data_IF_529218503117
#
_entry.id   IF_529218503117
#
_cell.length_a   1.000
_cell.length_b   1.000
_cell.length_c   1.000
_cell.angle_alpha   90.00
_cell.angle_beta   90.00
_cell.angle_gamma   90.00
#
_symmetry.space_group_name_H-M   'P 1'
#
loop_
_entity.id
_entity.type
_entity.pdbx_description
1 polymer ?
#
# COMPACT_ATOMS: atom_id res chain seq x y z
N UNK A 1 -45.98 -14.90 15.54
CA UNK A 1 -44.74 -15.20 14.79
C UNK A 1 -44.32 -14.36 15.44
N UNK A 2 -42.58 -15.04 15.62
CA UNK A 2 -41.25 -13.98 15.78
C UNK A 2 -40.73 -13.94 14.67
N UNK A 3 -40.29 -12.65 14.40
CA UNK A 3 -39.40 -12.50 12.70
C UNK A 3 -38.13 -12.65 13.11
N UNK A 4 -37.39 -13.48 12.95
CA UNK A 4 -36.24 -13.70 13.41
C UNK A 4 -34.97 -12.87 12.59
N UNK A 5 -34.95 -11.73 13.17
CA UNK A 5 -33.77 -10.40 12.36
C UNK A 5 -32.45 -11.43 11.67
N UNK A 6 -32.56 -11.49 10.59
CA UNK A 6 -30.98 -11.94 9.50
C UNK A 6 -29.68 -11.16 10.58
N UNK A 7 -29.51 -12.00 11.61
CA UNK A 7 -27.87 -10.99 11.65
C UNK A 7 -27.40 -10.96 9.86
N UNK A 8 -27.04 -9.80 10.17
CA UNK A 8 -26.64 -8.81 8.64
C UNK A 8 -25.31 -9.78 8.33
N UNK A 9 -24.73 -10.36 7.06
CA UNK A 9 -24.00 -11.19 6.85
C UNK A 9 -22.71 -9.85 6.81
N UNK A 10 -21.78 -9.94 7.28
CA UNK A 10 -20.77 -9.68 7.76
C UNK A 10 -20.13 -8.87 6.04
N UNK A 11 -20.11 -7.92 5.91
CA UNK A 11 -19.32 -7.68 4.49
C UNK A 11 -17.93 -7.95 4.47
N UNK A 12 -17.80 -8.60 2.95
CA UNK A 12 -16.78 -9.32 2.99
C UNK A 12 -15.72 -8.91 3.61
N UNK A 13 -14.46 -9.45 4.30
CA UNK A 13 -13.12 -9.02 4.93
C UNK A 13 -12.36 -8.20 3.71
N UNK A 14 -12.15 -6.86 3.76
CA UNK A 14 -11.40 -5.88 3.10
C UNK A 14 -10.03 -7.10 2.79
N UNK A 15 -9.16 -6.44 1.70
CA UNK A 15 -8.17 -7.23 1.89
C UNK A 15 -7.49 -6.32 2.74
N UNK A 16 -6.04 -7.06 3.30
CA UNK A 16 -5.27 -6.85 4.13
C UNK A 16 -4.15 -6.07 4.18
N UNK A 17 -3.61 -4.58 4.12
CA UNK A 17 -3.16 -3.57 3.75
C UNK A 17 -1.76 -3.40 4.45
N UNK A 18 -2.25 -2.95 5.46
CA UNK A 18 -1.20 -2.70 6.68
C UNK A 18 -0.99 -3.99 7.86
N UNK A 19 0.60 -4.33 8.20
CA UNK A 19 -0.09 -4.53 9.64
C UNK A 19 0.79 -3.69 10.66
N UNK A 20 0.78 -3.54 11.99
CA UNK A 20 1.42 -2.75 12.67
C UNK A 20 1.62 -3.05 13.99
N UNK A 21 3.04 -3.62 14.04
CA UNK A 21 3.45 -4.02 14.91
C UNK A 21 3.69 -2.69 16.45
N UNK A 22 3.55 -2.98 17.91
CA UNK A 22 3.47 -2.09 18.53
C UNK A 22 4.47 -2.53 19.76
N UNK A 23 5.47 -1.11 20.11
CA UNK A 23 6.27 -1.49 20.80
C UNK A 23 6.23 -1.03 22.29
N UNK A 24 4.69 -0.31 22.13
CA UNK A 24 3.90 -0.33 23.57
C UNK A 24 2.58 -0.77 23.63
N UNK A 25 1.88 -0.65 24.95
CA UNK A 25 0.16 -1.03 24.74
C UNK A 25 -0.35 -0.55 23.59
N UNK A 26 -1.54 -1.61 22.97
CA UNK A 26 -2.22 -1.18 21.80
C UNK A 26 -2.89 0.17 22.22
N UNK A 27 -3.03 1.14 21.23
CA UNK A 27 -3.47 2.15 20.72
C UNK A 27 -5.12 2.16 20.86
N UNK A 28 -6.30 2.63 21.56
CA UNK A 28 -7.55 2.81 21.68
C UNK A 28 -8.11 3.33 20.44
N UNK A 29 -9.71 2.79 19.72
CA UNK A 29 -9.87 3.12 18.77
C UNK A 29 -10.33 5.10 18.95
N UNK A 30 -10.17 5.45 20.17
CA UNK A 30 -10.56 6.97 20.57
C UNK A 30 -9.33 7.81 20.74
N UNK A 31 -7.83 7.25 20.96
CA UNK A 31 -6.82 8.08 20.68
C UNK A 31 -6.67 8.02 19.13
N UNK A 32 -6.82 7.13 18.05
CA UNK A 32 -7.00 6.82 16.90
C UNK A 32 -7.58 7.65 16.28
N UNK A 33 -8.42 7.96 16.52
CA UNK A 33 -10.08 8.64 16.10
C UNK A 33 -9.29 10.53 16.37
N UNK A 34 -9.02 10.40 17.89
CA UNK A 34 -8.77 12.03 18.28
C UNK A 34 -7.43 12.32 17.41
N UNK A 35 -6.49 11.35 17.19
CA UNK A 35 -5.52 11.96 16.50
C UNK A 35 -5.25 11.91 15.40
N UNK A 36 -6.51 11.15 14.19
CA UNK A 36 -6.78 11.44 12.97
C UNK A 36 -7.59 12.65 12.81
N UNK A 37 -8.39 13.21 13.32
CA UNK A 37 -9.59 14.35 13.45
C UNK A 37 -8.33 15.91 13.74
N UNK A 38 -7.58 15.66 14.46
CA UNK A 38 -6.21 16.76 14.53
C UNK A 38 -5.32 16.99 13.34
N UNK A 39 -5.14 15.76 12.68
CA UNK A 39 -4.06 15.31 11.77
C UNK A 39 -4.72 16.08 10.34
N UNK A 40 -5.96 14.93 10.20
CA UNK A 40 -6.87 14.92 9.04
C UNK A 40 -7.84 16.08 9.01
N UNK A 41 -8.28 16.73 9.97
CA UNK A 41 -9.85 17.76 9.97
C UNK A 41 -10.92 16.73 9.89
N UNK A 42 -10.69 15.20 10.28
CA UNK A 42 -11.76 14.89 10.85
C UNK A 42 -13.34 14.79 10.12
N UNK A 43 -14.32 14.57 10.43
CA UNK A 43 -14.16 13.67 11.68
C UNK A 43 -13.89 11.62 10.93
N UNK A 44 -13.04 10.90 11.79
CA UNK A 44 -13.29 9.84 11.48
C UNK A 44 -14.34 9.13 12.51
N UNK A 45 -15.07 8.31 11.29
CA UNK A 45 -16.83 8.01 12.01
C UNK A 45 -16.48 6.48 12.09
N UNK A 46 -17.19 5.99 13.34
CA UNK A 46 -17.26 4.24 13.06
C UNK A 46 -18.08 4.25 13.09
N UNK A 47 -18.55 2.41 12.11
CA UNK A 47 -20.09 2.50 11.49
C UNK A 47 -20.63 1.67 12.34
N UNK A 48 -20.02 1.31 13.54
CA UNK A 48 -20.96 0.87 14.83
C UNK A 48 -20.08 1.29 15.96
N UNK A 49 -20.60 1.96 16.65
CA UNK A 49 -20.34 2.23 18.46
C UNK A 49 -20.05 0.71 18.61
N UNK A 50 -18.52 0.19 19.60
CA UNK A 50 -18.20 -0.94 19.91
C UNK A 50 -19.43 -0.78 21.03
N UNK A 51 -20.41 -1.65 21.14
CA UNK A 51 -21.09 -1.96 22.17
C UNK A 51 -21.14 -2.29 23.51
N UNK A 52 -19.05 -2.39 23.95
CA UNK A 52 -18.79 -2.64 24.93
C UNK A 52 -17.39 -2.20 24.66
N UNK A 53 -16.45 -2.75 25.59
CA UNK A 53 -14.93 -1.83 25.20
C UNK A 53 -14.44 -3.25 24.40
N UNK A 54 -13.73 -2.84 23.50
CA UNK A 54 -13.50 -3.79 22.07
C UNK A 54 -12.82 -4.95 23.07
N UNK A 55 -13.38 -6.08 23.05
CA UNK A 55 -12.46 -7.08 23.06
C UNK A 55 -11.53 -7.48 22.18
N UNK A 56 -10.22 -7.73 23.06
CA UNK A 56 -8.85 -7.86 21.90
C UNK A 56 -9.53 -8.59 20.71
N UNK A 57 -9.13 -8.43 19.43
CA UNK A 57 -9.90 -9.28 18.06
C UNK A 57 -10.98 -8.99 17.44
N UNK A 58 -11.60 -7.21 17.69
CA UNK A 58 -13.09 -7.30 17.17
C UNK A 58 -12.72 -6.52 16.55
N UNK A 59 -13.25 -6.97 14.86
CA UNK A 59 -12.85 -5.36 13.73
C UNK A 59 -13.77 -4.39 13.98
N UNK A 60 -13.33 -3.13 13.90
CA UNK A 60 -13.57 -1.66 14.07
C UNK A 60 -14.17 -1.35 12.46
N UNK A 61 -15.22 -1.06 11.95
CA UNK A 61 -15.27 -0.51 10.51
C UNK A 61 -14.94 1.07 11.24
N UNK A 62 -13.99 1.82 10.18
CA UNK A 62 -14.09 2.86 10.27
C UNK A 62 -14.14 4.28 9.13
N UNK A 63 -14.58 5.30 8.95
CA UNK A 63 -14.81 5.65 7.74
C UNK A 63 -14.58 7.17 7.44
N UNK A 64 -13.74 7.96 6.47
CA UNK A 64 -14.11 9.16 6.73
C UNK A 64 -14.11 9.62 5.08
N UNK A 65 -15.08 10.87 5.09
CA UNK A 65 -15.93 10.75 3.64
C UNK A 65 -16.09 10.05 3.18
N UNK A 66 -16.40 9.25 1.61
CA UNK A 66 -16.62 8.40 1.47
C UNK A 66 -15.70 7.08 1.00
N UNK A 67 -14.55 7.40 1.87
CA UNK A 67 -13.23 6.41 2.27
C UNK A 67 -13.95 5.70 3.42
N UNK A 68 -13.17 4.04 3.47
CA UNK A 68 -13.91 2.88 4.29
C UNK A 68 -12.60 1.77 4.61
N UNK A 69 -12.06 1.82 5.68
CA UNK A 69 -11.60 0.61 6.15
C UNK A 69 -11.98 0.07 7.50
N UNK A 70 -11.36 -1.56 7.68
CA UNK A 70 -11.33 -2.32 8.46
C UNK A 70 -10.14 -2.46 9.70
N UNK A 71 -10.23 -2.06 10.86
CA UNK A 71 -9.01 -2.24 11.79
C UNK A 71 -9.19 -3.52 12.84
N UNK A 72 -8.25 -3.98 12.90
CA UNK A 72 -8.51 -4.95 14.31
C UNK A 72 -7.24 -4.06 15.13
N UNK A 73 -7.29 -3.87 16.18
CA UNK A 73 -6.37 -3.15 16.88
C UNK A 73 -5.49 -3.61 17.88
N UNK A 74 -5.59 -4.84 18.03
CA UNK A 74 -5.08 -5.98 18.66
C UNK A 74 -5.69 -7.34 18.06
N UNK A 75 -4.66 -8.19 17.52
CA UNK A 75 -4.59 -9.38 16.59
C UNK A 75 -4.67 -10.12 17.72
N UNK A 76 -5.42 -11.21 17.59
CA UNK A 76 -4.96 -12.49 18.48
C UNK A 76 -3.68 -13.00 18.50
N UNK A 77 -3.48 -13.08 20.05
CA UNK A 77 -1.89 -13.56 20.25
C UNK A 77 -1.13 -14.35 18.97
N UNK A 78 -1.74 -15.69 19.14
CA UNK A 78 -1.23 -16.39 17.54
C UNK A 78 -1.09 -15.77 16.76
N UNK A 79 -1.94 -15.01 16.09
CA UNK A 79 -1.44 -14.12 14.92
C UNK A 79 -0.84 -13.07 15.15
N UNK A 80 -0.61 -12.49 15.87
CA UNK A 80 0.47 -11.46 16.24
C UNK A 80 2.03 -12.05 15.97
N UNK A 81 1.91 -13.91 16.86
CA UNK A 81 3.20 -14.46 17.04
C UNK A 81 3.15 -14.53 15.61
N UNK A 82 2.81 -15.33 14.75
CA UNK A 82 2.82 -15.84 13.36
C UNK A 82 3.78 -14.56 12.53
N UNK A 83 2.81 -13.10 12.72
CA UNK A 83 3.35 -12.17 11.55
C UNK A 83 4.93 -11.86 12.58
N UNK A 84 5.22 -11.93 13.80
CA UNK A 84 6.44 -11.79 14.38
C UNK A 84 7.46 -12.83 13.60
N UNK A 85 7.14 -13.95 13.64
CA UNK A 85 7.85 -14.84 13.28
C UNK A 85 8.26 -14.70 11.30
N UNK A 86 7.56 -14.76 10.93
CA UNK A 86 7.08 -14.19 9.37
C UNK A 86 7.95 -12.82 8.88
N UNK A 87 8.29 -11.94 9.93
CA UNK A 87 8.48 -10.50 9.69
C UNK A 87 10.10 -10.59 9.70
N UNK A 88 10.39 -11.23 11.05
CA UNK A 88 11.74 -11.39 11.85
C UNK A 88 11.76 -10.03 12.97
N UNK A 89 10.69 -9.19 12.88
CA UNK A 89 10.48 -8.09 13.98
C UNK A 89 10.37 -8.52 15.48
N UNK A 90 10.70 -7.36 16.46
CA UNK A 90 10.49 -7.05 17.80
C UNK A 90 9.46 -7.56 18.51
N UNK A 91 8.16 -6.96 17.42
CA UNK A 91 6.94 -6.77 17.91
C UNK A 91 5.98 -7.95 18.84
N UNK A 92 5.68 -8.17 19.78
CA UNK A 92 4.44 -9.34 20.60
C UNK A 92 3.24 -8.61 20.41
N UNK A 93 2.92 -7.57 20.10
CA UNK A 93 1.22 -6.76 19.38
C UNK A 93 1.54 -6.48 18.26
N UNK A 94 0.52 -6.56 17.49
CA UNK A 94 -0.02 -6.07 16.43
C UNK A 94 -1.16 -5.24 16.66
N UNK A 95 -1.70 -4.95 15.32
CA UNK A 95 -3.10 -4.24 14.79
C UNK A 95 -2.50 -4.67 13.03
N UNK A 96 -4.17 -5.03 12.44
CA UNK A 96 -4.11 -5.15 10.83
C UNK A 96 -5.18 -4.08 10.58
N UNK A 97 -5.17 -3.49 9.17
CA UNK A 97 -5.66 -2.72 8.53
C UNK A 97 -5.89 -3.64 7.52
N UNK A 98 -7.17 -3.33 7.03
CA UNK A 98 -7.85 -4.11 5.95
C UNK A 98 -8.41 -3.21 5.42
N UNK A 99 -8.08 -2.55 3.80
CA UNK A 99 -9.23 -1.80 3.11
C UNK A 99 -9.94 -2.55 2.96
N UNK A 100 -11.38 -1.74 2.61
CA UNK A 100 -12.51 -1.68 2.02
C UNK A 100 -12.61 -2.27 0.33
N UNK A 101 -13.39 -2.81 0.09
CA UNK A 101 -13.62 -2.68 -1.92
C UNK A 101 -13.95 -1.24 -2.09
N UNK A 102 -13.13 -0.21 -2.92
CA UNK A 102 -13.50 0.93 -3.67
C UNK A 102 -13.31 0.55 -4.89
N UNK A 103 -14.54 1.06 -5.78
CA UNK A 103 -14.42 1.31 -7.59
C UNK A 103 -12.58 1.85 -7.61
N UNK A 104 -12.40 1.35 -9.13
CA UNK A 104 -11.08 1.86 -9.54
C UNK A 104 -10.49 2.72 -9.35
N UNK A 105 -11.64 3.50 -9.71
CA UNK A 105 -11.62 5.24 -9.74
C UNK A 105 -11.14 6.05 -8.36
N UNK A 106 -11.77 4.86 -6.87
CA UNK A 106 -11.69 5.31 -5.73
C UNK A 106 -9.99 4.94 -5.11
N UNK A 107 -9.40 3.72 -5.72
CA UNK A 107 -8.15 2.94 -5.05
C UNK A 107 -7.13 3.83 -4.41
N UNK A 108 -6.95 4.77 -5.39
CA UNK A 108 -5.67 5.66 -4.66
C UNK A 108 -6.74 6.06 -2.88
N UNK A 109 -7.31 6.77 -2.96
CA UNK A 109 -7.96 7.48 -2.14
C UNK A 109 -8.40 6.38 -0.68
N UNK A 110 -8.56 5.30 -1.13
CA UNK A 110 -8.85 3.67 -0.08
C UNK A 110 -7.68 3.43 0.15
N UNK A 111 -6.42 3.46 -0.99
CA UNK A 111 -5.04 3.35 -0.33
C UNK A 111 -4.65 4.25 1.21
N UNK A 112 -4.77 5.27 0.72
CA UNK A 112 -4.40 6.71 1.19
C UNK A 112 -4.82 6.62 2.46
N UNK A 113 -5.95 6.12 2.59
CA UNK A 113 -6.86 6.35 3.79
C UNK A 113 -6.44 5.45 5.01
N UNK A 114 -6.28 4.22 4.17
CA UNK A 114 -5.89 2.91 4.89
C UNK A 114 -4.09 3.23 5.19
N UNK A 115 -3.20 3.89 4.70
CA UNK A 115 -1.87 4.36 4.78
C UNK A 115 -1.89 5.54 6.07
N UNK A 116 -2.96 6.16 6.32
CA UNK A 116 -2.81 7.54 7.29
C UNK A 116 -3.51 6.76 8.49
N UNK A 117 -4.22 5.83 8.54
CA UNK A 117 -4.67 5.13 9.55
C UNK A 117 -3.35 3.82 10.25
N UNK A 118 -2.35 3.54 8.97
CA UNK A 118 -1.41 3.21 9.42
C UNK A 118 -0.18 3.83 10.65
N UNK A 119 -0.15 5.04 9.41
CA UNK A 119 0.70 6.30 10.09
C UNK A 119 0.05 6.30 11.52
N UNK A 120 -1.19 6.77 11.81
CA UNK A 120 -1.16 7.29 13.05
C UNK A 120 -1.38 6.00 13.97
N UNK A 121 -1.74 4.82 13.83
CA UNK A 121 -1.57 3.59 15.48
C UNK A 121 0.13 3.70 14.82
N UNK A 122 1.22 3.88 13.40
CA UNK A 122 2.67 3.65 14.04
C UNK A 122 3.19 4.79 15.16
N UNK A 123 2.67 5.99 15.06
CA UNK A 123 3.46 7.17 15.99
C UNK A 123 2.33 7.08 17.04
N UNK A 124 1.20 6.78 17.40
CA UNK A 124 1.12 6.37 18.97
C UNK A 124 1.62 5.19 19.78
N UNK A 125 1.73 3.94 19.10
CA UNK A 125 2.72 2.75 19.68
C UNK A 125 4.24 2.96 19.57
N UNK A 126 4.68 4.23 18.84
CA UNK A 126 5.93 3.72 18.24
C UNK A 126 6.21 2.37 17.78
N UNK A 127 5.43 2.01 17.30
CA UNK A 127 5.31 0.92 16.37
C UNK A 127 6.52 0.97 14.80
N UNK A 128 6.37 -0.33 14.50
CA UNK A 128 6.45 -0.36 12.96
C UNK A 128 5.25 -1.11 11.96
N UNK A 129 5.01 -0.15 11.01
CA UNK A 129 3.65 -0.59 9.92
C UNK A 129 5.10 -1.74 9.27
N UNK A 130 4.19 -2.27 8.31
CA UNK A 130 4.59 -3.05 7.08
C UNK A 130 3.74 -3.50 6.44
N UNK A 131 3.63 -2.58 5.35
CA UNK A 131 3.20 -2.65 3.74
C UNK A 131 3.61 -3.95 3.19
N UNK A 132 2.07 -4.70 2.99
CA UNK A 132 2.11 -5.92 2.18
C UNK A 132 2.08 -6.06 0.99
N UNK A 133 1.66 -4.96 0.37
CA UNK A 133 1.76 -4.67 -0.95
C UNK A 133 3.28 -4.13 -1.40
N UNK A 134 3.90 -3.48 -0.69
CA UNK A 134 5.54 -2.94 -0.99
C UNK A 134 6.08 -3.98 -0.16
N UNK A 135 6.44 -4.67 0.66
CA UNK A 135 7.04 -5.49 1.14
C UNK A 135 7.85 -4.74 2.42
N UNK A 136 7.62 -3.41 2.69
CA UNK A 136 8.07 -3.05 3.32
C UNK A 136 8.26 -2.54 4.97
N UNK A 137 9.00 -2.06 5.78
CA UNK A 137 8.93 -1.73 6.71
C UNK A 137 9.04 -0.01 6.76
N UNK A 138 7.84 0.49 7.61
CA UNK A 138 7.56 2.33 8.12
C UNK A 138 7.62 2.39 9.66
N UNK A 139 8.55 2.95 10.09
CA UNK A 139 9.05 3.19 11.44
C UNK A 139 8.89 4.89 11.15
N UNK A 140 8.03 5.06 12.93
CA UNK A 140 7.79 6.77 13.20
C UNK A 140 8.23 7.64 12.04
N UNK A 141 9.36 7.87 11.80
CA UNK A 141 10.81 8.57 11.19
C UNK A 141 10.37 8.50 9.80
N UNK A 142 10.18 7.29 9.05
CA UNK A 142 9.75 6.84 7.94
C UNK A 142 8.46 7.50 7.06
N UNK A 143 7.26 8.17 7.87
CA UNK A 143 6.33 8.68 7.47
C UNK A 143 6.41 9.81 6.77
N UNK A 144 6.00 10.27 6.01
CA UNK A 144 6.21 11.57 5.30
C UNK A 144 4.61 12.24 5.49
N UNK A 145 4.95 13.07 6.45
CA UNK A 145 3.49 14.15 6.61
C UNK A 145 3.22 14.86 6.24
N UNK A 146 1.79 14.44 5.36
CA UNK A 146 1.58 14.78 4.06
C UNK A 146 -0.73 14.94 4.61
N UNK A 147 -0.76 15.71 3.81
CA UNK A 147 -2.37 16.17 4.09
C UNK A 147 -3.00 14.73 3.52
N UNK A 148 -3.86 14.70 3.84
CA UNK A 148 -4.96 13.23 3.69
C UNK A 148 -5.61 13.13 2.05
N UNK A 149 -5.47 14.27 1.38
CA UNK A 149 -5.56 14.58 -0.11
C UNK A 149 -4.16 14.60 -1.14
N UNK A 150 -3.15 14.12 -0.29
CA UNK A 150 -1.69 14.80 -0.42
C UNK A 150 -1.27 12.73 -1.12
N UNK A 151 -1.21 12.55 -2.53
CA UNK A 151 -0.97 11.16 -2.99
C UNK A 151 0.63 11.69 -3.31
N UNK A 152 1.32 10.29 -3.24
CA UNK A 152 2.78 10.70 -3.89
C UNK A 152 2.90 9.65 -3.62
N UNK A 153 3.32 8.72 -5.33
CA UNK A 153 3.99 7.25 -5.38
C UNK A 153 4.75 6.38 -4.83
N UNK A 154 6.01 7.55 -4.47
CA UNK A 154 7.36 7.19 -3.76
C UNK A 154 6.61 6.48 -2.20
N UNK A 155 5.79 7.50 -1.74
CA UNK A 155 5.60 6.97 -0.40
C UNK A 155 4.85 5.64 -0.27
N UNK A 156 4.04 5.24 -1.27
CA UNK A 156 3.92 3.97 -1.49
C UNK A 156 4.70 2.50 -2.16
N UNK A 157 5.16 2.78 -3.26
CA UNK A 157 6.48 2.13 -3.43
C UNK A 157 7.66 1.83 -3.40
N UNK A 158 8.33 0.91 -3.43
CA UNK A 158 9.94 0.52 -3.46
C UNK A 158 9.74 0.31 -4.59
N UNK A 159 11.48 0.46 -4.77
CA UNK A 159 11.93 -0.25 -5.77
C UNK A 159 12.84 -1.11 -5.40
N UNK A 160 13.40 -2.35 -5.77
CA UNK A 160 14.43 -3.00 -5.50
C UNK A 160 15.24 -3.20 -6.81
N UNK A 161 16.66 -3.46 -6.46
CA UNK A 161 17.50 -3.64 -7.05
C UNK A 161 17.73 -5.49 -6.77
N UNK A 162 18.15 -5.93 -8.12
CA UNK A 162 18.40 -7.47 -8.16
C UNK A 162 19.21 -7.35 -9.00
N UNK A 163 20.22 -8.79 -8.54
CA UNK A 163 20.81 -8.97 -10.06
C UNK A 163 19.84 -10.16 -11.01
N UNK A 164 19.90 -10.05 -12.47
CA UNK A 164 19.32 -10.43 -13.16
C UNK A 164 20.18 -11.66 -13.44
N UNK A 165 19.53 -12.40 -14.18
CA UNK A 165 20.57 -13.91 -14.53
C UNK A 165 21.63 -13.01 -15.72
N UNK A 166 21.19 -12.00 -16.63
CA UNK A 166 21.73 -11.37 -17.47
C UNK A 166 23.09 -10.50 -16.29
N UNK A 167 24.70 -11.08 -16.37
CA UNK A 167 25.71 -10.55 -15.27
C UNK A 167 26.30 -9.26 -15.63
N UNK A 168 25.62 -8.48 -16.92
CA UNK A 168 26.00 -7.19 -17.43
C UNK A 168 24.79 -5.85 -17.19
N UNK A 169 23.72 -6.42 -15.80
CA UNK A 169 22.85 -5.76 -16.46
C UNK A 169 22.36 -5.83 -14.90
N UNK A 170 21.64 -4.91 -13.92
CA UNK A 170 20.73 -5.10 -12.80
C UNK A 170 19.57 -4.71 -13.03
N UNK A 171 18.88 -5.11 -12.41
CA UNK A 171 17.35 -5.14 -12.98
C UNK A 171 16.91 -4.65 -11.22
N UNK A 172 16.00 -3.62 -11.94
CA UNK A 172 15.36 -2.44 -11.03
C UNK A 172 13.38 -3.03 -10.96
N UNK A 173 12.99 -3.35 -10.01
CA UNK A 173 11.07 -3.59 -10.11
C UNK A 173 10.54 -2.73 -8.97
N UNK A 174 9.59 -2.02 -9.28
CA UNK A 174 8.73 -1.98 -8.46
C UNK A 174 7.95 -3.00 -7.60
N UNK A 175 7.32 -2.49 -6.54
CA UNK A 175 6.50 -3.04 -5.06
C UNK A 175 5.62 -2.45 -5.10
N UNK A 176 4.50 -2.87 -4.88
CA UNK A 176 3.04 -2.10 -4.28
C UNK A 176 2.30 -1.37 -5.20
N UNK A 177 2.66 -1.36 -6.88
CA UNK A 177 1.68 -1.07 -7.49
C UNK A 177 -0.09 -1.54 -7.75
N UNK A 178 0.27 -3.14 -7.74
CA UNK A 178 -0.70 -3.61 -7.22
C UNK A 178 -1.73 -3.16 -6.67
N UNK A 179 -1.28 -2.98 -5.29
CA UNK A 179 -2.29 -1.60 -4.97
C UNK A 179 -3.71 -1.30 -5.30
N UNK A 180 -2.61 0.00 -6.62
CA UNK A 180 -3.53 0.42 -7.29
C UNK A 180 -4.29 0.24 -8.37
N UNK A 181 -4.39 -1.15 -8.89
CA UNK A 181 -4.73 -2.43 -9.95
C UNK A 181 -3.75 -2.32 -11.08
N UNK A 182 -2.45 -1.44 -10.65
CA UNK A 182 -1.56 -1.78 -12.10
C UNK A 182 -0.34 -2.82 -11.82
N UNK A 183 0.12 -3.37 -13.03
CA UNK A 183 1.01 -4.61 -13.29
C UNK A 183 2.58 -3.57 -12.42
N UNK A 184 3.13 -4.36 -11.86
CA UNK A 184 4.48 -4.14 -11.28
C UNK A 184 5.17 -3.60 -12.77
N UNK A 185 6.45 -2.93 -12.60
CA UNK A 185 7.19 -2.43 -13.72
C UNK A 185 8.35 -2.81 -13.22
N UNK A 186 9.12 -3.47 -14.40
CA UNK A 186 10.36 -3.34 -14.33
C UNK A 186 11.78 -3.15 -15.56
N UNK A 187 12.98 -3.03 -15.00
CA UNK A 187 13.62 -2.16 -16.06
C UNK A 187 15.16 -2.52 -15.74
N UNK A 188 16.20 -3.37 -16.82
CA UNK A 188 17.38 -3.59 -16.63
C UNK A 188 18.08 -1.99 -17.28
N UNK A 189 19.44 -1.74 -16.46
CA UNK A 189 19.76 -1.01 -16.32
C UNK A 189 21.32 -1.64 -16.20
N UNK A 190 22.45 -1.41 -17.03
CA UNK A 190 23.69 -1.53 -17.74
C UNK A 190 24.13 -1.16 -15.90
N UNK A 191 25.00 -2.51 -15.82
CA UNK A 191 25.78 -2.38 -14.21
C UNK A 191 26.85 -1.58 -14.20
N UNK A 192 27.11 -1.06 -12.97
CA UNK A 192 28.08 0.08 -12.70
C UNK A 192 27.62 1.48 -12.98
N UNK A 193 26.49 1.85 -13.57
CA UNK A 193 25.73 2.98 -13.20
C UNK A 193 24.77 2.91 -11.92
N UNK A 194 25.12 4.53 -11.30
CA UNK A 194 24.18 4.46 -10.14
C UNK A 194 22.98 4.14 -9.92
N UNK A 195 22.43 3.73 -9.74
CA UNK A 195 21.25 2.66 -9.16
C UNK A 195 19.59 4.16 -8.82
N UNK A 196 20.14 4.96 -8.03
CA UNK A 196 18.95 5.92 -7.71
C UNK A 196 18.47 6.66 -8.89
N UNK A 197 18.95 7.13 -10.10
CA UNK A 197 18.47 7.59 -11.59
C UNK A 197 17.06 6.72 -11.97
N UNK A 198 17.80 5.28 -12.09
CA UNK A 198 17.15 4.25 -12.38
C UNK A 198 15.57 4.04 -11.91
N UNK A 199 15.90 4.05 -10.47
CA UNK A 199 15.07 4.20 -9.32
C UNK A 199 13.76 5.19 -9.28
N UNK A 200 14.77 6.38 -9.46
CA UNK A 200 13.47 7.88 -9.73
C UNK A 200 13.14 7.84 -10.84
N UNK A 201 13.31 7.42 -11.60
CA UNK A 201 13.08 7.29 -12.85
C UNK A 201 11.66 6.21 -13.00
N UNK A 202 11.79 5.19 -12.69
CA UNK A 202 10.60 4.17 -12.76
C UNK A 202 9.92 4.49 -12.16
N UNK A 203 10.13 5.49 -10.82
CA UNK A 203 9.05 5.76 -9.99
C UNK A 203 7.64 6.80 -10.81
N UNK A 204 8.74 8.10 -11.43
CA UNK A 204 8.28 9.33 -12.48
C UNK A 204 7.13 8.16 -13.53
N UNK A 205 7.59 7.28 -14.30
CA UNK A 205 7.19 6.75 -15.22
C UNK A 205 5.91 5.73 -14.61
N UNK A 206 5.99 5.17 -13.89
CA UNK A 206 5.06 4.67 -12.59
C UNK A 206 4.01 5.77 -12.04
N UNK A 207 4.83 6.86 -11.63
CA UNK A 207 3.39 7.51 -11.44
C UNK A 207 2.34 8.12 -12.67
N UNK A 208 3.16 8.50 -13.71
CA UNK A 208 2.48 9.16 -14.90
C UNK A 208 1.48 8.02 -15.27
N UNK A 209 1.75 6.82 -15.51
CA UNK A 209 1.13 5.94 -16.12
C UNK A 209 -0.06 5.79 -15.48
N UNK A 210 0.27 5.50 -14.36
CA UNK A 210 -0.97 5.31 -12.97
C UNK A 210 -1.94 6.33 -13.14
N UNK A 211 -1.55 7.68 -13.78
CA UNK A 211 -2.94 8.96 -13.68
C UNK A 211 -3.18 8.86 -15.14
N UNK A 212 -2.43 8.35 -16.14
CA UNK A 212 -3.04 8.07 -17.64
C UNK A 212 -4.43 6.84 -17.58
N UNK A 213 -4.46 6.01 -16.57
CA UNK A 213 -5.34 5.18 -16.56
C UNK A 213 -4.87 3.66 -17.24
N UNK A 214 -4.04 4.21 -18.54
CA UNK A 214 -3.63 3.22 -19.36
C UNK A 214 -2.87 1.81 -18.35
N UNK A 215 -3.05 0.55 -19.28
CA UNK A 215 -3.04 -0.69 -18.88
C UNK A 215 -1.84 -0.77 -19.66
N UNK A 216 -0.65 -1.05 -19.49
CA UNK A 216 0.16 -1.42 -20.53
C UNK A 216 0.27 -2.84 -20.78
N UNK A 217 0.26 -2.70 -22.22
CA UNK A 217 0.19 -3.88 -22.88
C UNK A 217 1.52 -4.64 -23.69
N UNK A 218 2.24 -5.57 -23.50
CA UNK A 218 3.42 -6.11 -24.49
C UNK A 218 3.36 -5.48 -26.18
N UNK A 219 3.99 -5.05 -26.57
CA UNK A 219 4.14 -4.31 -27.46
C UNK A 219 3.54 -2.57 -27.78
N UNK A 220 3.51 -1.97 -26.58
CA UNK A 220 3.04 -1.32 -27.23
C UNK A 220 3.69 0.06 -26.37
N UNK A 221 3.67 0.70 -26.77
CA UNK A 221 4.44 2.46 -26.85
C UNK A 221 3.56 3.52 -26.23
N UNK A 222 3.78 3.96 -25.11
CA UNK A 222 3.27 4.65 -24.18
C UNK A 222 3.83 6.35 -24.16
N UNK A 223 3.36 7.13 -24.88
CA UNK A 223 3.74 8.43 -24.82
C UNK A 223 4.05 9.16 -23.54
N UNK A 224 5.05 9.66 -22.56
CA UNK A 224 4.97 10.28 -21.56
C UNK A 224 5.12 11.64 -21.68
N UNK A 225 4.15 12.63 -22.26
CA UNK A 225 4.78 13.73 -23.23
C UNK A 225 5.43 14.77 -21.12
N UNK A 226 4.76 14.82 -20.27
CA UNK A 226 5.07 15.14 -19.09
C UNK A 226 6.44 15.04 -18.68
N UNK A 227 7.46 13.89 -18.93
CA UNK A 227 8.48 13.67 -18.63
C UNK A 227 9.33 13.55 -19.94
N UNK A 228 8.80 13.82 -20.94
CA UNK A 228 9.58 13.70 -22.54
C UNK A 228 10.23 12.91 -22.57
N UNK A 229 9.34 11.32 -22.52
CA UNK A 229 9.66 10.09 -22.55
C UNK A 229 8.91 8.97 -23.40
N UNK A 230 9.41 8.14 -23.91
CA UNK A 230 7.96 7.00 -24.96
C UNK A 230 8.62 5.64 -24.01
N UNK A 231 7.60 5.03 -23.49
CA UNK A 231 7.63 3.91 -22.49
C UNK A 231 7.51 3.29 -23.40
N UNK A 232 7.87 1.81 -23.65
CA UNK A 232 8.14 0.34 -24.94
C UNK A 232 7.72 -0.59 -23.74
N UNK A 233 6.28 -1.28 -23.45
CA UNK A 233 6.31 -2.52 -22.59
C UNK A 233 7.27 -3.82 -23.45
N UNK A 234 8.18 -4.36 -23.06
CA UNK A 234 8.77 -5.44 -23.53
C UNK A 234 8.15 -7.01 -23.54
N UNK A 235 7.77 -6.98 -22.13
CA UNK A 235 7.74 -8.11 -21.88
C UNK A 235 6.58 -8.37 -20.32
N UNK A 236 6.30 -9.61 -20.36
CA UNK A 236 5.53 -9.65 -19.40
C UNK A 236 5.85 -11.22 -18.65
N UNK A 237 6.04 -10.85 -17.61
CA UNK A 237 5.53 -12.46 -16.92
C UNK A 237 4.81 -12.07 -15.38
N UNK A 238 4.76 -13.52 -14.74
CA UNK A 238 4.19 -13.76 -13.13
C UNK A 238 4.89 -13.96 -12.22
N UNK A 239 5.41 -13.66 -10.96
CA UNK A 239 6.14 -14.10 -9.52
C UNK A 239 5.13 -14.52 -8.97
N UNK A 240 5.64 -15.31 -8.00
CA UNK A 240 4.98 -15.77 -6.78
C UNK A 240 5.42 -14.54 -5.90
N UNK A 241 4.50 -14.45 -5.23
CA UNK A 241 4.22 -13.70 -3.95
C UNK A 241 3.48 -13.81 -2.90
N UNK A 242 3.43 -12.97 -1.46
CA UNK A 242 2.94 -13.57 -0.39
C UNK A 242 1.01 -13.24 -0.52
N UNK A 243 0.93 -12.53 -1.39
CA UNK A 243 -0.30 -12.12 -1.51
C UNK A 243 -1.10 -13.15 -2.44
N UNK A 244 -0.30 -13.75 -3.68
CA UNK A 244 -0.51 -14.43 -4.73
C UNK A 244 0.02 -13.89 -5.99
N UNK A 245 0.22 -14.19 -7.08
CA UNK A 245 1.01 -14.36 -7.96
C UNK A 245 0.97 -12.71 -8.56
N UNK A 246 1.60 -12.16 -8.36
CA UNK A 246 1.89 -10.33 -8.75
C UNK A 246 2.05 -10.71 -10.71
N UNK A 247 1.67 -9.72 -11.64
CA UNK A 247 2.19 -9.26 -12.84
C UNK A 247 3.23 -8.66 -12.65
N UNK A 248 3.63 -8.36 -13.81
CA UNK A 248 5.16 -7.87 -13.80
C UNK A 248 5.21 -7.48 -15.41
N UNK A 249 5.61 -5.89 -15.66
CA UNK A 249 5.54 -5.47 -17.26
C UNK A 249 7.32 -5.00 -17.11
N UNK A 250 7.97 -5.75 -18.16
CA UNK A 250 9.39 -4.93 -18.47
C UNK A 250 9.21 -4.00 -19.49
N UNK A 251 9.96 -2.76 -19.16
CA UNK A 251 9.59 -1.52 -19.78
C UNK A 251 11.05 -1.42 -20.24
N UNK A 252 11.24 -0.38 -20.63
CA UNK A 252 12.28 0.29 -21.43
C UNK A 252 11.60 1.45 -21.98
N UNK A 253 12.60 2.73 -21.86
CA UNK A 253 12.44 3.99 -22.44
C UNK A 253 13.35 4.64 -23.18
N UNK A 254 13.03 5.62 -23.86
CA UNK A 254 13.84 6.90 -24.90
C UNK A 254 13.04 7.90 -24.58
N UNK A 255 13.98 8.96 -24.78
CA UNK A 255 13.51 10.31 -25.40
C UNK A 255 12.50 10.07 -26.09
N UNK A 256 11.16 10.86 -26.02
CA UNK A 256 10.40 11.02 -26.45
C UNK A 256 10.28 12.04 -27.95
N UNK A 257 10.11 12.07 -28.51
CA UNK A 257 10.08 12.69 -30.26
C UNK A 257 9.33 14.18 -30.01
N UNK A 258 10.22 15.23 -29.42
CA UNK A 258 8.88 16.23 -29.30
C UNK A 258 7.86 16.92 -30.47
N UNK A 259 8.10 16.37 -31.67
CA UNK A 259 7.01 17.01 -32.82
C UNK A 259 6.02 15.81 -32.42
N UNK A 260 5.76 14.95 -31.74
CA UNK A 260 4.10 14.45 -31.65
C UNK A 260 3.19 14.83 -30.94
#
# INVERSE_FOLDING_TARGET
>A
MKIKRKTGHSAKPGRPVFVVGFSFAPSTITDLRFWFDLEYGGPLKLQSEPSHPPSSSEWIDVSHATWSAALCLALPREQAENWKKQLGWGHSMAAMIMQRQAPPSQAFDAHLFGSRLARGLTLLTEGTAYDLAAGSFLNPSDWQDRPLNSFRLADHVTVSQTDDTDPAHDCFQTHGLSKFGMDELETLSPRGLPGQHTIDRLLQIAEALLHSGRTPTVGSTIPLPRLALDVQVIAHRTIPHVRGPLSVRRIAWSSGDPER
#
